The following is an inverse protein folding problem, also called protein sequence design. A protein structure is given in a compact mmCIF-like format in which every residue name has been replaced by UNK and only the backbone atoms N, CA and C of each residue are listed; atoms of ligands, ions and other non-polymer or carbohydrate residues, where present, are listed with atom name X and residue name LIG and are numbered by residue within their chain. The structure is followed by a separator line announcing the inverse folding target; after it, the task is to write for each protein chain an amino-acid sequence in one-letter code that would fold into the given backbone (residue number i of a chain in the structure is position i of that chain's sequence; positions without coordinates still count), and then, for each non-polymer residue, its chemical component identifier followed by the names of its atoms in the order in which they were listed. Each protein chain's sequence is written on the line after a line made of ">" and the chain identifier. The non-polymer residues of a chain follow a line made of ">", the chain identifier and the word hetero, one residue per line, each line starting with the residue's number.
data_IF_904825617764
#
_entry.id   IF_904825617764
#
_cell.length_a   1.000
_cell.length_b   1.000
_cell.length_c   1.000
_cell.angle_alpha   90.00
_cell.angle_beta   90.00
_cell.angle_gamma   90.00
#
_symmetry.space_group_name_H-M   'P 1'
#
loop_
_entity.id
_entity.type
_entity.pdbx_description
1 polymer ?
#
# COMPACT_ATOMS: atom_id res chain seq x y z
N UNK A 1 -1.08 10.59 12.48
CA UNK A 1 -0.75 9.35 11.73
C UNK A 1 0.84 8.58 12.14
N UNK A 2 0.33 7.32 12.61
CA UNK A 2 1.08 6.82 13.54
C UNK A 2 2.35 6.85 12.47
N UNK A 3 3.95 6.62 12.31
CA UNK A 3 4.69 6.93 12.01
C UNK A 3 5.44 5.44 10.86
N UNK A 4 5.33 5.33 9.75
CA UNK A 4 5.43 3.86 8.92
C UNK A 4 6.79 3.69 9.13
N UNK A 5 7.61 4.22 9.70
CA UNK A 5 8.88 4.21 10.20
C UNK A 5 8.87 3.40 11.33
N UNK A 6 7.84 3.27 12.57
CA UNK A 6 7.58 3.15 13.62
C UNK A 6 8.53 1.77 13.86
N UNK A 7 9.88 1.08 14.69
CA UNK A 7 9.80 0.00 15.08
C UNK A 7 9.15 -0.96 15.20
N UNK A 8 7.73 -0.43 16.05
CA UNK A 8 7.01 -1.13 16.76
C UNK A 8 6.13 -1.80 15.29
N UNK A 9 5.96 -1.23 14.65
CA UNK A 9 4.79 -1.19 13.49
C UNK A 9 5.63 -1.87 12.47
N UNK A 10 6.55 -2.02 12.21
CA UNK A 10 7.55 -2.80 11.20
C UNK A 10 8.03 -4.04 12.05
N UNK A 11 7.76 -4.11 13.34
CA UNK A 11 8.08 -5.73 13.72
C UNK A 11 7.30 -6.41 13.92
N UNK A 12 5.78 -5.41 14.15
CA UNK A 12 4.43 -6.17 13.91
C UNK A 12 4.28 -6.85 12.71
N UNK A 13 4.28 -6.13 11.61
CA UNK A 13 4.49 -6.48 10.03
C UNK A 13 5.06 -8.16 10.13
N UNK A 14 6.55 -7.29 10.26
CA UNK A 14 7.72 -8.66 9.98
C UNK A 14 6.61 -10.23 10.97
N UNK A 15 6.25 -9.71 11.78
CA UNK A 15 5.50 -11.03 12.59
C UNK A 15 4.41 -11.90 11.83
N UNK A 16 3.46 -10.58 11.47
CA UNK A 16 2.19 -11.36 10.28
C UNK A 16 3.08 -11.96 9.20
N UNK A 17 4.30 -11.84 8.82
CA UNK A 17 4.50 -11.99 7.42
C UNK A 17 4.62 -13.68 7.54
N UNK A 18 5.61 -13.24 8.76
CA UNK A 18 6.53 -14.88 8.91
C UNK A 18 5.23 -15.64 9.69
N UNK A 19 4.67 -15.76 10.51
CA UNK A 19 3.53 -16.36 10.94
C UNK A 19 2.23 -16.65 10.00
N UNK A 20 1.83 -16.01 9.36
CA UNK A 20 0.35 -15.93 9.08
C UNK A 20 -0.07 -17.08 8.38
N UNK A 21 0.69 -18.15 7.83
CA UNK A 21 0.63 -19.23 7.19
C UNK A 21 0.48 -19.83 8.58
N UNK A 22 0.60 -19.75 9.57
CA UNK A 22 0.33 -20.94 10.75
C UNK A 22 -0.49 -20.09 11.78
N UNK A 23 -1.14 -18.86 11.59
CA UNK A 23 -1.53 -18.22 12.14
C UNK A 23 -2.41 -17.04 11.25
N UNK A 24 -3.67 -17.70 11.15
CA UNK A 24 -4.69 -16.85 10.13
C UNK A 24 -5.35 -15.81 10.83
N UNK A 25 -5.50 -15.99 11.39
CA UNK A 25 -6.18 -14.89 12.86
C UNK A 25 -5.11 -13.49 12.87
N UNK A 26 -3.81 -13.54 12.78
CA UNK A 26 -2.83 -12.66 12.85
C UNK A 26 -3.17 -11.92 11.25
N UNK A 27 -3.21 -12.50 10.27
CA UNK A 27 -3.31 -12.23 9.03
C UNK A 27 -4.68 -11.59 8.73
N UNK A 28 -5.92 -12.29 9.43
CA UNK A 28 -7.25 -11.31 9.45
C UNK A 28 -7.36 -10.18 10.01
N UNK A 29 -6.70 -9.91 11.24
CA UNK A 29 -6.70 -9.18 11.88
C UNK A 29 -5.79 -7.96 11.15
N UNK A 30 -4.83 -8.11 10.83
CA UNK A 30 -4.30 -6.90 9.71
C UNK A 30 -4.83 -6.73 8.72
N UNK A 31 -5.94 -7.69 7.58
CA UNK A 31 -6.30 -7.52 6.76
C UNK A 31 -7.35 -6.42 7.43
N UNK A 32 -7.99 -6.59 8.16
CA UNK A 32 -9.43 -5.81 8.88
C UNK A 32 -9.34 -4.86 9.26
N UNK A 33 -7.72 -4.78 10.41
CA UNK A 33 -7.78 -3.16 10.86
C UNK A 33 -7.30 -2.32 9.64
N UNK A 34 -5.56 -2.92 9.10
CA UNK A 34 -5.39 -1.90 8.28
C UNK A 34 -5.71 -2.04 6.57
N UNK A 35 -5.42 -3.28 6.20
CA UNK A 35 -5.41 -2.89 4.97
C UNK A 35 -6.90 -2.62 3.92
N UNK A 36 -7.54 -3.29 4.34
CA UNK A 36 -9.18 -3.29 3.84
C UNK A 36 -9.49 -1.63 4.37
N UNK A 37 -9.68 -1.09 5.64
CA UNK A 37 -9.80 0.47 5.82
C UNK A 37 -8.95 1.32 4.87
N UNK A 38 -7.89 0.68 4.76
CA UNK A 38 -6.65 2.00 3.31
C UNK A 38 -7.29 1.89 2.20
N UNK A 39 -7.59 0.84 1.45
CA UNK A 39 -8.44 0.45 0.20
C UNK A 39 -9.83 1.54 0.44
N UNK A 40 -10.21 1.24 1.12
CA UNK A 40 -11.87 0.95 1.37
C UNK A 40 -11.74 3.47 1.46
N UNK A 41 -11.41 3.88 2.43
CA UNK A 41 -11.02 5.20 2.34
C UNK A 41 -10.20 5.93 1.27
N UNK A 42 -9.02 5.26 0.14
CA UNK A 42 -8.58 5.62 -0.71
C UNK A 42 -9.62 5.37 -2.11
N UNK A 43 -10.43 4.46 -1.93
CA UNK A 43 -11.14 4.27 -2.94
C UNK A 43 -12.46 5.39 -3.02
N UNK A 44 -12.98 5.98 -1.85
CA UNK A 44 -14.04 6.45 -1.86
C UNK A 44 -13.64 7.77 -1.47
N UNK A 45 -12.72 8.32 -1.49
CA UNK A 45 -11.82 9.19 -1.97
C UNK A 45 -12.00 9.01 -3.59
N UNK A 46 -11.17 8.87 -4.76
CA UNK A 46 -11.12 8.39 -5.80
C UNK A 46 -12.79 8.48 -6.82
N UNK A 47 -13.00 8.07 -6.10
CA UNK A 47 -14.92 7.79 -6.31
C UNK A 47 -15.45 9.43 -6.64
N UNK A 48 -14.66 10.52 -5.12
CA UNK A 48 -15.31 11.85 -5.55
C UNK A 48 -14.53 12.91 -6.54
N UNK A 49 -13.51 12.18 -6.95
CA UNK A 49 -12.42 12.96 -8.05
C UNK A 49 -12.81 12.32 -9.49
N UNK A 50 -14.17 12.92 -10.00
CA UNK A 50 -14.49 13.29 -11.18
C UNK A 50 -13.54 13.04 -12.33
N UNK A 51 -13.19 14.41 -12.22
CA UNK A 51 -11.37 15.16 -12.89
C UNK A 51 -10.65 14.06 -13.45
N UNK A 52 -10.91 13.04 -12.68
CA UNK A 52 -9.48 11.84 -13.35
C UNK A 52 -9.81 11.01 -13.50
N UNK A 53 -11.52 10.99 -14.56
CA UNK A 53 -11.67 10.12 -15.44
C UNK A 53 -11.41 8.14 -14.58
N UNK A 54 -11.17 7.83 -13.74
CA UNK A 54 -11.20 6.23 -13.03
C UNK A 54 -11.95 5.47 -13.28
N UNK A 55 -11.60 4.65 -13.99
CA UNK A 55 -12.43 3.68 -14.26
C UNK A 55 -13.02 2.55 -13.80
N UNK A 56 -11.87 2.30 -12.80
CA UNK A 56 -12.24 1.14 -11.49
C UNK A 56 -11.57 2.14 -10.48
N UNK A 57 -12.16 2.36 -9.36
CA UNK A 57 -11.73 3.45 -8.24
C UNK A 57 -10.85 2.13 -7.46
N UNK A 58 -11.84 1.30 -7.24
CA UNK A 58 -11.38 -0.11 -6.18
C UNK A 58 -9.74 -0.75 -6.60
N UNK A 59 -10.13 -1.10 -8.05
CA UNK A 59 -8.40 -1.46 -8.25
C UNK A 59 -7.44 -0.77 -8.38
N UNK A 60 -7.86 0.62 -8.80
CA UNK A 60 -6.37 1.80 -8.49
C UNK A 60 -6.36 2.05 -6.84
N UNK A 61 -7.12 1.96 -6.05
CA UNK A 61 -6.64 2.06 -4.79
C UNK A 61 -6.23 0.75 -4.06
N UNK A 62 -6.38 -0.55 -4.45
CA UNK A 62 -5.71 -1.89 -4.52
C UNK A 62 -4.20 -1.64 -5.01
N UNK A 63 -4.30 -1.46 -6.37
CA UNK A 63 -2.85 -0.82 -6.81
C UNK A 63 -1.99 -0.10 -5.90
N UNK A 64 -2.41 0.76 -5.81
CA UNK A 64 -1.54 2.28 -4.80
C UNK A 64 -1.26 1.57 -3.02
N UNK A 65 -2.54 1.13 -2.80
CA UNK A 65 -2.13 0.71 -0.95
C UNK A 65 -0.91 -1.00 -1.53
N UNK A 66 -1.19 -1.45 -2.30
CA UNK A 66 -0.31 -2.68 -2.61
C UNK A 66 0.94 -1.85 -2.70
N UNK A 67 1.26 -1.30 -3.37
CA UNK A 67 2.36 -0.83 -3.65
C UNK A 67 3.09 -0.01 -2.39
N UNK A 68 2.62 0.40 -1.49
CA UNK A 68 2.89 1.00 -0.37
C UNK A 68 3.56 -0.29 0.40
N UNK A 69 2.52 -1.24 0.31
CA UNK A 69 2.72 -2.16 1.04
C UNK A 69 4.28 -3.34 1.00
N UNK A 70 4.05 -2.99 -0.26
CA UNK A 70 5.47 -3.61 -1.25
C UNK A 70 6.47 -3.38 -0.61
N UNK A 71 6.64 -1.53 -0.46
CA UNK A 71 7.19 -1.06 -0.12
C UNK A 71 8.04 -0.95 0.88
N UNK A 72 7.00 -1.26 2.00
CA UNK A 72 7.10 -1.32 3.47
C UNK A 72 8.04 -3.05 3.50
N UNK A 73 7.52 -4.00 2.71
CA UNK A 73 7.84 -5.48 2.97
C UNK A 73 9.38 -5.04 2.13
N UNK A 74 9.64 -4.98 1.06
CA UNK A 74 11.04 -4.91 0.50
C UNK A 74 12.20 -4.57 1.30
N UNK A 75 11.39 -2.53 1.18
CA UNK A 75 12.66 -1.60 1.87
C UNK A 75 12.84 -1.63 3.44
N UNK A 76 11.70 -1.94 4.66
CA UNK A 76 11.96 -1.87 5.65
C UNK A 76 11.56 -3.06 6.22
N UNK A 77 11.31 -4.84 6.18
CA UNK A 77 11.12 -5.68 6.28
C UNK A 77 12.21 -6.41 5.97
N UNK A 78 12.47 -6.46 4.59
CA UNK A 78 13.71 -7.07 4.18
C UNK A 78 14.90 -6.04 4.02
N UNK A 79 16.10 -6.51 3.99
CA UNK A 79 17.26 -5.64 3.92
C UNK A 79 17.65 -5.76 2.84
N UNK A 80 16.67 -4.66 2.11
CA UNK A 80 16.91 -4.50 0.41
C UNK A 80 17.71 -3.13 -0.03
N UNK A 81 17.99 -2.52 0.79
CA UNK A 81 18.08 -0.74 0.62
C UNK A 81 19.43 -0.54 -0.20
N UNK A 82 20.39 -1.61 0.09
CA UNK A 82 21.04 -1.74 -0.82
C UNK A 82 21.58 -2.17 -2.35
N UNK A 83 20.64 -2.93 -2.65
CA UNK A 83 20.71 -3.84 -4.10
C UNK A 83 19.06 -3.68 -4.68
N UNK A 84 18.43 -2.98 -4.01
CA UNK A 84 16.85 -2.52 -5.07
C UNK A 84 16.20 -1.03 -4.12
N UNK A 85 17.10 0.23 -3.89
CA UNK A 85 16.78 0.98 -3.80
C UNK A 85 15.68 1.98 -4.06
N UNK A 86 14.57 2.06 -3.06
CA UNK A 86 13.77 3.14 -3.62
C UNK A 86 13.27 3.84 -2.29
N UNK A 87 13.12 5.45 -2.89
CA UNK A 87 12.72 5.89 -1.45
C UNK A 87 10.95 6.21 -1.64
N UNK A 88 10.26 6.45 -0.34
CA UNK A 88 8.72 6.58 0.33
C UNK A 88 8.30 8.04 -1.34
N UNK A 89 9.15 8.96 -0.95
CA UNK A 89 8.63 9.95 -1.91
C UNK A 89 8.67 9.55 -3.07
N UNK A 90 9.95 8.76 -4.35
CA UNK A 90 10.35 8.45 -5.25
C UNK A 90 8.79 7.98 -5.63
N UNK A 91 8.89 6.84 -4.73
CA UNK A 91 7.29 5.77 -5.26
C UNK A 91 5.83 6.55 -5.20
N UNK A 92 5.38 7.33 -3.58
CA UNK A 92 4.27 8.16 -3.87
C UNK A 92 4.11 8.91 -5.01
N UNK A 93 5.39 9.68 -5.49
CA UNK A 93 5.20 10.91 -7.02
C UNK A 93 4.75 10.22 -8.22
N UNK A 94 5.37 9.06 -8.63
CA UNK A 94 5.15 8.50 -9.61
C UNK A 94 3.50 7.75 -9.36
N UNK A 95 3.45 7.41 -8.50
CA UNK A 95 2.30 6.40 -8.32
C UNK A 95 0.57 7.39 -8.41
N UNK A 96 1.12 8.41 -7.66
CA UNK A 96 0.28 9.77 -7.76
C UNK A 96 0.27 10.45 -9.64
N UNK A 97 1.35 9.92 -10.08
CA UNK A 97 1.70 10.41 -11.52
C UNK A 97 0.58 9.58 -12.65
N UNK A 98 0.81 8.78 -12.74
CA UNK A 98 0.41 7.46 -12.99
C UNK A 98 -1.38 7.47 -12.72
N UNK A 99 -2.00 7.87 -11.56
CA UNK A 99 -3.17 7.48 -11.11
C UNK A 99 -3.78 9.14 -12.26
N UNK A 100 -3.37 10.29 -12.04
CA UNK A 100 -3.38 11.39 -12.94
C UNK A 100 -3.58 11.33 -14.24
N UNK A 101 -2.58 10.48 -14.59
CA UNK A 101 -2.09 11.07 -16.39
C UNK A 101 -2.77 9.33 -16.91
N UNK A 102 -3.91 8.85 -15.94
CA UNK A 102 -4.66 7.42 -16.73
C UNK A 102 -4.73 8.11 -18.01
N UNK A 103 -3.90 7.87 -19.28
CA UNK A 103 -4.34 7.63 -20.91
C UNK A 103 -5.51 6.80 -20.59
N UNK A 104 -6.80 7.04 -20.99
CA UNK A 104 -8.18 6.02 -21.97
C UNK A 104 -7.76 5.18 -22.78
N UNK A 105 -6.75 3.87 -22.51
CA UNK A 105 -6.58 3.08 -23.39
C UNK A 105 -7.76 3.62 -24.35
N UNK A 106 -7.29 3.94 -26.16
CA UNK A 106 -7.77 3.98 -26.86
C UNK A 106 -8.61 2.72 -27.75
#
# INVERSE_FOLDING_TARGET
>A
MENISDREYLSLLRLIVSESGKRPDLAQVFLTTLVKPAIETLKEYLKTCQELTITDPEATARIFVGSLIHYMVVQEILPSQDSLPMTADRLIDNLVELIIHQKALP
#
